data_IF_522633335896
#
_entry.id   IF_522633335896
#
_cell.length_a   1.000
_cell.length_b   1.000
_cell.length_c   1.000
_cell.angle_alpha   90.00
_cell.angle_beta   90.00
_cell.angle_gamma   90.00
#
_symmetry.space_group_name_H-M   'P 1'
#
loop_
_entity.id
_entity.type
_entity.pdbx_description
1 polymer ?
#
# COMPACT_ATOMS: atom_id res chain seq x y z
N UNK A 1 14.17 -12.21 -12.66
CA UNK A 1 13.69 -11.51 -13.65
C UNK A 1 13.22 -10.12 -12.58
N UNK A 2 13.62 -9.27 -12.39
CA UNK A 2 12.98 -8.26 -11.57
C UNK A 2 12.71 -7.55 -12.64
N UNK A 3 11.57 -7.08 -12.12
CA UNK A 3 10.49 -6.13 -12.99
C UNK A 3 11.24 -4.73 -12.37
N UNK A 4 11.65 -3.48 -13.25
CA UNK A 4 11.65 -2.00 -13.25
C UNK A 4 10.67 -1.50 -12.46
N UNK A 5 10.58 -0.97 -11.21
CA UNK A 5 9.71 0.00 -10.54
C UNK A 5 9.90 1.16 -11.63
N UNK A 6 9.83 1.27 -12.91
CA UNK A 6 9.50 3.09 -14.03
C UNK A 6 8.32 3.07 -13.82
N UNK A 7 7.90 3.86 -12.94
CA UNK A 7 6.39 4.47 -13.59
C UNK A 7 6.08 5.29 -12.51
N UNK A 8 6.75 6.58 -12.62
CA UNK A 8 5.95 7.76 -11.36
C UNK A 8 6.83 7.76 -10.16
N UNK A 9 7.69 8.74 -10.12
CA UNK A 9 8.15 8.51 -8.27
C UNK A 9 6.88 8.97 -7.93
N UNK A 10 6.79 8.75 -6.73
CA UNK A 10 5.81 8.50 -5.05
C UNK A 10 6.23 10.23 -5.09
N UNK A 11 5.54 11.45 -5.28
CA UNK A 11 6.17 13.28 -4.88
C UNK A 11 5.81 12.97 -3.73
N UNK A 12 6.84 13.52 -2.63
CA UNK A 12 6.80 13.49 -1.39
C UNK A 12 5.41 14.79 -0.50
N UNK A 13 5.17 16.14 -2.00
CA UNK A 13 4.32 17.21 -1.70
C UNK A 13 2.95 16.88 -2.62
N UNK A 14 2.58 15.38 -2.68
CA UNK A 14 1.56 14.98 -3.51
C UNK A 14 0.54 14.01 -1.85
N UNK A 15 -0.95 15.08 -1.98
CA UNK A 15 -1.62 14.30 -0.94
C UNK A 15 -1.98 12.98 -1.42
N UNK A 16 -1.57 12.24 -1.02
CA UNK A 16 -1.02 10.43 -1.05
C UNK A 16 -2.58 10.15 -1.11
N UNK A 17 -3.68 10.21 -0.74
CA UNK A 17 -4.54 9.57 -0.34
C UNK A 17 -5.59 10.11 -1.72
N UNK A 18 -5.74 11.20 -1.89
CA UNK A 18 -6.56 11.19 -3.09
C UNK A 18 -5.88 10.83 -4.41
N UNK A 19 -4.40 10.58 -4.93
CA UNK A 19 -3.55 10.15 -5.57
C UNK A 19 -4.24 8.39 -5.66
N UNK A 20 -3.76 7.82 -4.35
CA UNK A 20 -4.62 6.28 -4.74
C UNK A 20 -5.60 6.22 -4.78
N UNK A 21 -6.59 7.13 -4.81
CA UNK A 21 -8.25 7.04 -4.79
C UNK A 21 -8.72 7.62 -6.21
N UNK A 22 -7.65 8.22 -6.90
CA UNK A 22 -7.24 8.57 -8.70
C UNK A 22 -7.14 7.58 -9.25
N UNK A 23 -5.93 7.14 -9.08
CA UNK A 23 -5.38 5.77 -9.34
C UNK A 23 -6.01 4.44 -9.52
N UNK A 24 -6.97 4.22 -8.41
CA UNK A 24 -8.15 3.16 -8.02
C UNK A 24 -9.42 3.47 -9.24
N UNK A 25 -9.72 4.78 -9.37
CA UNK A 25 -11.10 4.94 -9.97
C UNK A 25 -10.58 4.81 -11.54
N UNK A 26 -9.43 5.41 -11.69
CA UNK A 26 -8.82 5.07 -13.75
C UNK A 26 -8.72 3.74 -13.93
N UNK A 27 -8.44 2.98 -12.99
CA UNK A 27 -8.06 1.51 -12.94
C UNK A 27 -9.29 0.77 -12.90
N UNK A 28 -10.62 1.66 -13.22
CA UNK A 28 -12.02 0.76 -12.68
C UNK A 28 -12.09 -0.05 -11.60
N UNK A 29 -11.34 0.39 -10.48
CA UNK A 29 -11.66 -0.58 -9.33
C UNK A 29 -13.01 -0.44 -8.54
N UNK A 30 -13.29 -1.52 -8.26
CA UNK A 30 -14.79 -0.91 -7.23
C UNK A 30 -14.89 -0.17 -5.96
N UNK A 31 -15.56 0.80 -5.60
CA UNK A 31 -15.20 1.04 -4.34
C UNK A 31 -15.09 0.45 -3.18
N UNK A 32 -15.45 -0.62 -3.16
CA UNK A 32 -15.16 -1.93 -2.15
C UNK A 32 -13.98 -1.40 -2.07
N UNK A 33 -12.73 -1.60 -3.41
CA UNK A 33 -11.78 -2.14 -3.63
C UNK A 33 -10.47 -1.18 -3.15
N UNK A 34 -11.40 0.22 -3.52
CA UNK A 34 -10.91 1.53 -2.95
C UNK A 34 -10.81 1.77 -1.66
N UNK A 35 -11.66 1.29 -0.81
CA UNK A 35 -11.56 1.15 0.97
C UNK A 35 -11.03 0.51 1.07
N UNK A 36 -10.45 -0.62 0.51
CA UNK A 36 -10.21 -2.04 1.33
C UNK A 36 -8.27 -1.25 0.98
N UNK A 37 -8.14 -1.13 -0.16
CA UNK A 37 -6.82 -0.22 -0.59
C UNK A 37 -6.22 0.43 0.11
N UNK A 38 -7.43 1.85 0.19
CA UNK A 38 -6.89 3.25 0.95
C UNK A 38 -6.85 2.57 2.95
N UNK A 39 -7.40 1.47 3.30
CA UNK A 39 -7.39 1.07 4.47
C UNK A 39 -5.79 0.57 4.85
N UNK A 40 -5.51 -0.50 3.88
CA UNK A 40 -4.31 -0.97 4.66
C UNK A 40 -3.26 0.11 4.03
N UNK A 41 -3.15 0.96 3.23
CA UNK A 41 -2.28 2.31 3.21
C UNK A 41 -2.10 2.96 4.24
N UNK A 42 -3.28 3.32 4.45
CA UNK A 42 -3.27 4.08 6.45
C UNK A 42 -3.00 3.32 7.31
N UNK A 43 -3.00 1.62 7.46
CA UNK A 43 -2.34 0.94 8.26
C UNK A 43 -0.89 0.47 8.30
N UNK A 44 -0.37 0.73 7.28
CA UNK A 44 1.12 0.44 6.68
C UNK A 44 1.69 1.24 7.50
N UNK A 45 1.17 3.23 6.98
CA UNK A 45 1.50 4.14 7.49
C UNK A 45 1.79 4.63 8.61
N UNK A 46 0.55 4.23 9.53
CA UNK A 46 0.54 4.44 10.97
C UNK A 46 1.47 3.12 11.95
N UNK A 47 1.51 1.77 11.09
CA UNK A 47 2.79 0.71 11.65
C UNK A 47 4.13 1.20 12.01
N UNK A 48 4.20 2.39 10.66
CA UNK A 48 5.46 3.17 10.22
C UNK A 48 5.23 4.74 10.85
N UNK A 49 4.87 4.88 12.20
CA UNK A 49 4.76 5.95 12.70
C UNK A 49 4.79 7.12 12.21
N UNK A 50 3.71 7.33 10.84
CA UNK A 50 3.18 8.16 10.23
C UNK A 50 4.35 8.57 8.82
N UNK A 51 5.71 8.00 8.94
CA UNK A 51 6.35 8.25 7.94
C UNK A 51 5.94 7.92 6.27
N UNK A 52 6.41 9.19 5.32
CA UNK A 52 5.61 9.01 3.84
C UNK A 52 6.01 7.75 3.50
N UNK A 53 5.27 6.63 2.43
CA UNK A 53 5.60 5.74 2.08
C UNK A 53 6.62 5.74 1.01
N UNK A 54 6.84 7.06 0.75
CA UNK A 54 8.17 7.06 -0.30
C UNK A 54 9.38 6.85 0.51
N UNK A 55 9.71 7.02 1.90
CA UNK A 55 10.98 6.56 2.62
C UNK A 55 10.85 5.28 3.02
N UNK A 56 9.87 4.62 2.94
CA UNK A 56 9.62 3.05 3.11
C UNK A 56 9.59 2.04 1.89
N UNK A 57 10.39 1.21 2.05
CA UNK A 57 10.36 0.26 1.37
C UNK A 57 10.79 -1.52 1.32
N UNK A 58 11.26 -2.44 0.81
CA UNK A 58 10.69 -3.39 0.76
C UNK A 58 10.68 -3.84 2.35
N UNK A 59 11.75 -3.70 3.11
CA UNK A 59 11.66 -4.05 4.13
C UNK A 59 10.70 -3.78 5.14
N UNK A 60 10.23 -2.42 5.19
CA UNK A 60 8.98 -1.91 5.91
C UNK A 60 7.70 -2.38 5.67
N UNK A 61 7.79 -3.21 4.33
CA UNK A 61 6.20 -4.03 4.10
C UNK A 61 6.04 -5.05 4.64
N UNK A 62 7.36 -5.92 4.21
CA UNK A 62 7.55 -7.30 5.18
C UNK A 62 8.12 -6.77 6.58
N UNK A 63 8.14 -5.96 7.13
CA UNK A 63 7.84 -5.95 8.55
C UNK A 63 6.38 -5.75 9.23
N UNK A 64 5.86 -5.00 8.33
CA UNK A 64 4.12 -4.75 8.27
C UNK A 64 3.40 -5.95 8.02
N UNK A 65 3.89 -6.54 7.07
CA UNK A 65 3.27 -8.08 6.35
C UNK A 65 3.28 -9.21 7.37
N UNK A 66 4.57 -8.99 8.65
CA UNK A 66 5.17 -9.69 9.60
C UNK A 66 4.33 -9.82 10.51
N UNK A 67 4.11 -8.44 10.86
CA UNK A 67 3.18 -8.08 12.16
C UNK A 67 1.78 -8.38 11.93
N UNK A 68 1.33 -8.09 10.68
CA UNK A 68 -0.13 -8.59 10.35
C UNK A 68 -0.05 -10.60 10.62
N UNK A 69 0.37 -11.40 10.21
CA UNK A 69 0.46 -12.13 10.48
C UNK A 69 0.56 -12.94 12.17
N UNK A 70 1.80 -12.38 12.46
CA UNK A 70 2.39 -12.84 13.95
C UNK A 70 1.63 -12.61 15.16
N UNK A 71 1.05 -11.30 14.94
CA UNK A 71 0.86 -10.22 16.46
C UNK A 71 -0.82 -10.35 16.00
N UNK A 72 -1.28 -9.83 14.51
CA UNK A 72 -2.46 -9.61 14.24
C UNK A 72 -3.46 -11.03 14.08
N UNK A 73 -2.49 -11.84 14.10
CA UNK A 73 -3.07 -13.56 13.61
C UNK A 73 -3.90 -13.64 12.63
N UNK A 74 -3.85 -12.23 11.35
CA UNK A 74 -4.79 -12.22 10.20
C UNK A 74 -4.75 -13.69 9.46
N UNK A 75 -6.29 -13.88 8.81
CA UNK A 75 -6.08 -15.22 7.75
C UNK A 75 -4.88 -14.58 6.42
N UNK A 76 -4.55 -15.89 5.95
CA UNK A 76 -3.73 -15.84 4.28
C UNK A 76 -4.50 -14.96 4.02
N UNK A 77 -5.88 -15.19 3.29
CA UNK A 77 -6.11 -14.23 2.41
C UNK A 77 -6.41 -12.40 3.03
N UNK A 78 -6.45 -12.10 4.34
CA UNK A 78 -6.34 -10.75 4.45
C UNK A 78 -4.93 -10.40 4.33
N UNK A 79 -3.39 -11.05 4.74
CA UNK A 79 -2.48 -10.56 4.45
C UNK A 79 -2.53 -10.36 2.85
N UNK A 80 -2.75 -11.44 2.33
CA UNK A 80 -2.98 -10.83 0.14
C UNK A 80 -3.54 -9.54 0.02
N UNK A 81 -5.32 -9.16 0.62
CA UNK A 81 -5.08 -7.91 0.73
C UNK A 81 -4.16 -6.37 0.81
N UNK A 82 -3.65 -6.48 1.86
CA UNK A 82 -2.58 -6.25 2.62
C UNK A 82 -1.48 -5.76 1.67
N UNK A 83 -0.55 -6.99 1.16
CA UNK A 83 0.03 -6.87 0.29
C UNK A 83 -0.09 -6.31 -1.52
N UNK A 84 -1.37 -6.78 -1.78
CA UNK A 84 -2.26 -5.81 -3.12
C UNK A 84 -2.45 -4.75 -3.01
N UNK A 85 -2.44 -4.23 -1.84
CA UNK A 85 -2.61 -2.48 -1.55
C UNK A 85 -1.02 -1.81 -1.84
N UNK A 86 -0.16 -2.52 -0.85
CA UNK A 86 0.79 -1.98 -1.12
C UNK A 86 1.92 -2.38 -2.69
N UNK A 87 1.38 -3.27 -3.40
CA UNK A 87 2.09 -3.26 -4.27
C UNK A 87 1.34 -2.51 -5.67
N UNK A 88 0.06 -2.60 -5.10
CA UNK A 88 -0.74 -1.05 -6.06
C UNK A 88 -0.23 0.40 -5.78
N UNK A 89 0.22 1.06 -4.47
CA UNK A 89 0.44 1.59 -3.90
C UNK A 89 2.01 2.42 -4.63
N UNK A 90 2.74 1.09 -4.87
CA UNK A 90 4.30 1.49 -4.97
C UNK A 90 4.69 1.51 -6.40
N UNK A 91 3.29 0.82 -7.39
CA UNK A 91 3.32 0.48 -8.72
C UNK A 91 2.85 1.92 -9.71
N UNK A 92 1.90 2.52 -9.25
CA UNK A 92 0.63 3.10 -9.38
C UNK A 92 0.55 4.25 -9.38
N UNK A 93 1.10 4.41 -8.21
CA UNK A 93 0.99 5.98 -7.38
C UNK A 93 2.06 6.40 -7.02
#
# INVERSE_FOLDING_TARGET
MVARLSGVAMQPNTRLLPAVRHKLRLGHYSLRTEGAYVGWIKRFIRFHGTRHPAELGESEVMAFLTHLAVEGRVAPATQTQALSALLFLYREV
#
